data_IF_961817942774
#
_entry.id   IF_961817942774
#
_cell.length_a   1.000
_cell.length_b   1.000
_cell.length_c   1.000
_cell.angle_alpha   90.00
_cell.angle_beta   90.00
_cell.angle_gamma   90.00
#
_symmetry.space_group_name_H-M   'P 1'
#
loop_
_entity.id
_entity.type
_entity.pdbx_description
1 polymer ?
#
# COMPACT_ATOMS: atom_id res chain seq x y z
N UNK A 1 30.85 14.69 -8.18
CA UNK A 1 29.83 14.57 -7.38
C UNK A 1 29.85 13.41 -7.27
N UNK A 2 29.88 12.27 -6.07
CA UNK A 2 29.61 10.90 -6.05
C UNK A 2 28.57 11.15 -4.56
N UNK A 3 27.51 10.38 -4.83
CA UNK A 3 26.41 10.25 -3.43
C UNK A 3 26.80 9.07 -3.19
N UNK A 4 27.47 9.21 -2.01
CA UNK A 4 27.74 8.01 -0.69
C UNK A 4 26.42 7.36 0.20
N UNK A 5 25.86 6.21 0.02
CA UNK A 5 24.73 5.84 0.35
C UNK A 5 25.45 5.29 1.82
N UNK A 6 24.76 5.53 3.07
CA UNK A 6 25.41 5.11 4.20
C UNK A 6 24.38 3.78 4.51
N UNK A 7 25.20 2.68 5.40
CA UNK A 7 24.44 1.69 5.70
C UNK A 7 23.15 1.12 6.38
N UNK A 8 22.78 2.67 6.80
CA UNK A 8 21.43 2.96 7.69
C UNK A 8 19.70 3.01 6.58
N UNK A 9 20.84 3.16 4.85
CA UNK A 9 19.87 2.72 3.76
C UNK A 9 19.34 1.54 3.88
N UNK A 10 19.66 0.64 4.35
CA UNK A 10 19.56 -0.58 4.01
C UNK A 10 17.61 -1.01 4.66
N UNK A 11 17.98 -0.42 5.74
CA UNK A 11 16.90 -0.47 6.78
C UNK A 11 15.29 0.36 5.51
N UNK A 12 15.53 1.46 4.35
CA UNK A 12 14.83 1.97 3.63
C UNK A 12 14.17 0.83 2.45
N UNK A 13 15.47 -0.02 2.14
CA UNK A 13 15.39 -1.24 1.22
C UNK A 13 14.16 -2.27 1.69
N UNK A 14 14.45 -2.72 3.38
CA UNK A 14 14.05 -3.72 3.85
C UNK A 14 12.37 -3.52 4.08
N UNK A 15 12.43 -2.04 4.46
CA UNK A 15 10.95 -1.31 4.28
C UNK A 15 10.26 -1.59 3.12
N UNK A 16 10.82 -1.12 1.76
CA UNK A 16 10.76 -1.60 0.26
C UNK A 16 10.10 -3.04 -0.04
N UNK A 17 11.29 -3.68 0.59
CA UNK A 17 10.56 -5.43 0.26
C UNK A 17 9.14 -5.40 0.91
N UNK A 18 9.45 -5.34 2.65
CA UNK A 18 7.73 -5.68 3.25
C UNK A 18 6.73 -4.59 2.46
N UNK A 19 6.78 -3.69 1.83
CA UNK A 19 5.66 -3.01 1.26
C UNK A 19 5.31 -4.27 -0.17
N UNK A 20 6.63 -4.36 -1.04
CA UNK A 20 6.23 -5.02 -2.31
C UNK A 20 5.80 -6.32 -2.02
N UNK A 21 6.35 -7.23 -0.90
CA UNK A 21 5.34 -8.08 -0.50
C UNK A 21 4.54 -8.38 -0.16
N UNK A 22 3.51 -7.28 0.87
CA UNK A 22 2.60 -7.10 1.41
C UNK A 22 1.60 -6.60 0.06
N UNK A 23 1.98 -5.85 -1.23
CA UNK A 23 1.20 -5.64 -2.27
C UNK A 23 1.27 -6.83 -3.02
N UNK A 24 2.02 -7.62 -2.88
CA UNK A 24 2.30 -9.35 -3.65
C UNK A 24 0.79 -10.06 -2.97
N UNK A 25 1.04 -9.97 -1.70
CA UNK A 25 0.08 -10.84 -1.31
C UNK A 25 -1.48 -10.36 -0.88
N UNK A 26 -1.62 -9.09 -1.10
CA UNK A 26 -2.85 -9.04 -1.71
C UNK A 26 -3.67 -8.69 -2.78
N UNK A 27 -2.33 -8.86 -3.71
CA UNK A 27 -2.99 -9.38 -5.40
C UNK A 27 -3.19 -10.94 -5.23
N UNK A 28 -2.51 -11.58 -4.88
CA UNK A 28 -2.79 -13.30 -4.36
C UNK A 28 -4.24 -13.51 -3.62
N UNK A 29 -4.14 -12.47 -2.93
CA UNK A 29 -5.65 -12.85 -1.94
C UNK A 29 -7.10 -12.69 -3.01
N UNK A 30 -6.65 -11.95 -4.25
CA UNK A 30 -8.14 -11.66 -5.24
C UNK A 30 -7.60 -12.96 -5.98
N UNK A 31 -6.49 -13.34 -6.73
CA UNK A 31 -6.31 -14.70 -7.44
C UNK A 31 -7.36 -15.71 -6.62
N UNK A 32 -7.05 -16.20 -5.34
CA UNK A 32 -7.81 -17.23 -4.60
C UNK A 32 -9.30 -16.88 -4.55
N UNK A 33 -9.55 -15.05 -4.14
CA UNK A 33 -11.05 -14.90 -4.25
C UNK A 33 -12.06 -15.31 -5.59
N UNK A 34 -11.09 -14.91 -6.96
CA UNK A 34 -11.47 -15.74 -8.25
C UNK A 34 -11.88 -16.94 -8.00
N UNK A 35 -11.20 -17.58 -7.59
CA UNK A 35 -11.45 -18.64 -7.81
C UNK A 35 -12.59 -19.45 -6.61
N UNK A 36 -12.33 -18.97 -5.51
CA UNK A 36 -13.31 -19.33 -4.66
C UNK A 36 -14.80 -18.47 -4.80
N UNK A 37 -15.08 -17.30 -5.72
CA UNK A 37 -16.67 -17.05 -6.49
C UNK A 37 -16.73 -17.09 -7.78
N UNK A 38 -16.16 -18.38 -8.43
CA UNK A 38 -16.27 -18.19 -9.78
C UNK A 38 -15.92 -17.00 -10.61
N UNK A 39 -15.12 -15.92 -10.41
CA UNK A 39 -15.29 -15.30 -11.08
C UNK A 39 -13.96 -14.60 -12.25
N UNK A 40 -13.89 -15.31 -13.28
CA UNK A 40 -12.89 -15.32 -14.58
C UNK A 40 -12.56 -14.40 -14.81
N UNK A 41 -11.02 -14.32 -15.55
CA UNK A 41 -11.10 -13.01 -15.88
C UNK A 41 -11.62 -12.69 -17.44
N UNK A 42 -11.94 -11.42 -17.88
CA UNK A 42 -11.31 -10.09 -17.46
C UNK A 42 -12.58 -9.73 -16.49
N UNK A 43 -12.90 -10.21 -15.83
CA UNK A 43 -14.43 -9.54 -14.95
C UNK A 43 -13.35 -8.72 -14.04
N UNK A 44 -13.98 -7.71 -13.65
CA UNK A 44 -13.51 -6.49 -12.26
C UNK A 44 -14.28 -6.42 -10.96
N UNK A 45 -15.21 -7.52 -11.13
CA UNK A 45 -16.23 -7.04 -9.80
C UNK A 45 -17.62 -6.63 -10.41
N UNK A 46 -17.77 -6.11 -11.69
CA UNK A 46 -19.07 -5.41 -12.14
C UNK A 46 -19.33 -6.04 -13.48
N UNK A 47 -18.82 -7.05 -13.92
CA UNK A 47 -18.84 -8.01 -15.60
C UNK A 47 -20.14 -9.19 -15.15
N UNK A 48 -19.94 -9.83 -16.45
CA UNK A 48 -21.32 -10.81 -16.34
C UNK A 48 -20.77 -11.74 -16.14
N UNK A 49 -19.87 -12.30 -15.30
CA UNK A 49 -19.71 -13.42 -13.76
C UNK A 49 -19.93 -12.48 -13.03
N UNK A 50 -19.40 -11.46 -11.90
CA UNK A 50 -20.08 -11.01 -11.45
C UNK A 50 -21.40 -10.67 -10.96
N UNK A 51 -22.08 -10.70 -12.01
CA UNK A 51 -23.66 -10.43 -11.96
C UNK A 51 -23.95 -11.22 -11.63
N UNK A 52 -23.81 -12.44 -11.75
CA UNK A 52 -24.40 -14.11 -11.44
C UNK A 52 -24.41 -14.53 -9.74
N UNK A 53 -23.45 -13.75 -9.00
CA UNK A 53 -23.68 -13.64 -7.45
C UNK A 53 -24.43 -13.27 -6.75
N UNK A 54 -24.47 -14.04 -5.74
CA UNK A 54 -25.13 -13.16 -4.90
C UNK A 54 -24.66 -12.26 -4.36
N UNK A 55 -25.54 -10.95 -4.21
CA UNK A 55 -25.29 -9.82 -3.39
C UNK A 55 -24.28 -9.72 -2.39
N UNK A 56 -24.43 -10.91 -1.15
CA UNK A 56 -23.37 -10.95 -0.09
C UNK A 56 -22.06 -11.62 -0.93
N UNK A 57 -22.09 -12.38 -1.69
CA UNK A 57 -20.86 -12.69 -2.57
C UNK A 57 -20.10 -11.58 -3.33
N UNK A 58 -21.23 -10.93 -4.25
CA UNK A 58 -20.56 -9.93 -4.55
C UNK A 58 -19.69 -8.82 -3.64
N UNK A 59 -20.55 -8.57 -2.98
CA UNK A 59 -20.17 -7.60 -2.02
C UNK A 59 -18.25 -8.16 -1.34
N UNK A 60 -18.26 -9.28 -0.85
CA UNK A 60 -17.06 -10.00 -0.67
C UNK A 60 -15.99 -10.11 -1.51
N UNK A 61 -16.62 -10.07 -2.91
CA UNK A 61 -15.42 -10.35 -3.82
C UNK A 61 -14.73 -8.73 -3.71
N UNK A 62 -15.58 -7.77 -4.53
CA UNK A 62 -15.58 -6.55 -4.11
C UNK A 62 -14.49 -5.69 -3.34
N UNK A 63 -14.66 -6.18 -1.84
CA UNK A 63 -14.06 -5.80 -0.72
C UNK A 63 -12.71 -6.13 -1.01
N UNK A 64 -11.98 -7.21 -1.08
CA UNK A 64 -10.88 -8.10 -1.61
C UNK A 64 -10.37 -7.41 -2.30
N UNK A 65 -11.56 -7.28 -3.77
CA UNK A 65 -10.39 -6.94 -4.48
C UNK A 65 -10.08 -5.67 -4.70
N UNK A 66 -10.97 -4.39 -3.96
CA UNK A 66 -10.53 -2.99 -3.81
C UNK A 66 -9.37 -2.68 -2.73
N UNK A 67 -9.66 -3.29 -1.56
CA UNK A 67 -8.16 -3.28 -0.98
C UNK A 67 -6.75 -3.96 -1.45
N UNK A 68 -6.64 -4.91 -2.91
CA UNK A 68 -5.89 -4.64 -3.56
C UNK A 68 -5.58 -3.73 -4.71
N UNK A 69 -6.50 -2.96 -5.41
CA UNK A 69 -6.08 -2.26 -6.60
C UNK A 69 -6.22 -0.79 -5.49
N UNK A 70 -6.06 -0.86 -4.61
CA UNK A 70 -6.10 0.51 -3.46
C UNK A 70 -4.60 0.02 -3.30
N UNK A 71 -4.08 -1.00 -3.14
CA UNK A 71 -2.66 -0.80 -2.36
C UNK A 71 -1.80 -0.32 -4.26
N UNK A 72 -2.40 -1.22 -5.00
CA UNK A 72 -1.92 -1.13 -6.36
C UNK A 72 -1.89 0.52 -6.45
N UNK A 73 -2.45 0.65 -6.24
CA UNK A 73 -2.68 2.67 -7.04
C UNK A 73 -1.88 3.31 -5.88
N UNK A 74 -1.48 2.73 -5.12
CA UNK A 74 -0.38 3.88 -3.97
C UNK A 74 0.93 3.61 -3.37
N UNK A 75 1.23 1.90 -4.16
CA UNK A 75 2.54 1.21 -4.10
C UNK A 75 3.75 2.34 -4.49
N UNK A 76 3.30 2.67 -5.77
CA UNK A 76 4.18 2.94 -6.48
C UNK A 76 5.28 4.41 -6.21
N UNK A 77 3.77 5.06 -5.47
CA UNK A 77 4.28 6.70 -5.11
C UNK A 77 4.47 6.61 -3.48
N UNK A 78 4.65 5.59 -2.47
CA UNK A 78 4.78 5.41 -1.48
C UNK A 78 6.63 4.83 -1.18
N UNK A 79 6.76 3.53 -2.48
CA UNK A 79 8.18 3.21 -2.97
C UNK A 79 8.67 4.36 -3.09
N UNK A 80 8.54 5.23 -4.01
CA UNK A 80 9.16 6.39 -4.59
C UNK A 80 9.89 7.37 -3.38
N UNK A 81 8.45 8.14 -2.53
CA UNK A 81 8.91 8.99 -1.38
C UNK A 81 9.63 7.96 -0.01
N UNK A 82 9.49 6.75 -0.10
CA UNK A 82 10.45 5.99 0.77
C UNK A 82 12.14 5.97 0.43
N UNK A 83 11.97 5.96 -0.46
CA UNK A 83 13.67 6.44 -1.24
C UNK A 83 14.12 7.86 -1.06
N UNK A 84 13.20 8.19 -1.80
CA UNK A 84 13.90 9.94 -1.64
C UNK A 84 13.55 10.76 -0.35
N UNK A 85 12.81 10.04 0.37
CA UNK A 85 13.01 10.64 2.51
C UNK A 85 14.64 9.51 2.73
N UNK A 86 14.21 8.58 2.15
CA UNK A 86 15.49 7.99 2.97
C UNK A 86 16.86 8.31 2.22
N UNK A 87 16.99 9.34 1.50
CA UNK A 87 18.26 9.85 0.92
C UNK A 87 18.88 10.65 1.70
N UNK A 88 17.60 11.21 2.89
CA UNK A 88 18.18 12.41 3.65
C UNK A 88 18.05 11.92 5.17
N UNK A 89 17.52 11.24 5.67
CA UNK A 89 16.64 10.68 6.44
C UNK A 89 16.41 9.61 6.70
N UNK A 90 17.67 8.34 6.86
CA UNK A 90 17.09 6.74 6.35
C UNK A 90 15.99 5.97 7.28
N UNK A 91 16.57 6.17 8.76
CA UNK A 91 15.61 6.07 10.16
C UNK A 91 14.30 6.26 9.84
N UNK A 92 14.19 7.62 9.71
CA UNK A 92 12.96 8.07 9.89
C UNK A 92 11.91 7.44 8.97
N UNK A 93 12.86 7.56 7.49
CA UNK A 93 11.92 7.27 6.31
C UNK A 93 11.18 5.64 6.33
N UNK A 94 12.45 5.02 6.87
CA UNK A 94 12.40 3.22 6.97
C UNK A 94 11.01 3.44 8.38
N UNK A 95 11.05 3.99 8.80
CA UNK A 95 10.16 3.47 10.53
C UNK A 95 8.58 4.36 9.97
N UNK A 96 8.50 5.29 9.03
CA UNK A 96 7.41 5.66 8.12
C UNK A 96 7.21 4.62 7.37
N UNK A 97 7.96 3.86 6.29
CA UNK A 97 7.71 2.77 5.89
C UNK A 97 7.45 1.64 6.49
N UNK A 98 7.66 1.16 7.93
CA UNK A 98 7.18 0.16 8.90
C UNK A 98 5.95 0.59 8.90
N UNK A 99 5.17 1.95 9.47
CA UNK A 99 4.08 2.51 10.10
C UNK A 99 3.20 2.07 8.76
N UNK A 100 3.23 2.45 7.59
CA UNK A 100 2.91 2.48 6.72
C UNK A 100 2.08 0.68 6.02
N UNK A 101 2.95 -0.39 6.19
CA UNK A 101 2.70 -1.75 6.41
C UNK A 101 1.86 -1.71 7.17
N UNK A 102 1.79 -1.43 8.46
CA UNK A 102 1.02 -1.84 9.33
C UNK A 102 -0.15 -1.27 9.74
N UNK A 103 -0.41 0.35 8.82
CA UNK A 103 -1.66 0.64 8.66
C UNK A 103 -2.24 -0.21 7.27
N UNK A 104 -1.67 -0.64 6.28
CA UNK A 104 -2.29 -1.38 5.33
C UNK A 104 -3.03 -2.63 5.67
N UNK A 105 -2.13 -3.45 6.79
CA UNK A 105 -2.43 -4.39 7.32
C UNK A 105 -4.21 -4.21 8.25
N UNK A 106 -4.17 -3.58 9.16
CA UNK A 106 -5.09 -2.75 9.51
C UNK A 106 -6.17 -2.31 8.43
N UNK A 107 -6.03 -1.87 7.25
CA UNK A 107 -6.85 -1.24 6.35
C UNK A 107 -7.25 -2.53 6.26
N UNK A 108 -7.03 -3.66 4.86
CA UNK A 108 -7.53 -4.89 4.71
C UNK A 108 -8.05 -5.71 5.43
N UNK A 109 -7.52 -5.85 6.71
CA UNK A 109 -8.03 -6.51 7.50
C UNK A 109 -9.88 -5.95 7.68
N UNK A 110 -9.55 -4.83 8.44
CA UNK A 110 -11.22 -3.75 8.29
C UNK A 110 -11.89 -3.53 7.42
N UNK A 111 -11.55 -3.57 5.98
CA UNK A 111 -12.13 -3.32 4.57
C UNK A 111 -13.24 -4.85 4.70
N UNK A 112 -11.74 -5.93 4.51
CA UNK A 112 -12.61 -7.33 4.33
C UNK A 112 -13.70 -7.64 5.33
N UNK A 113 -13.47 -7.05 6.55
CA UNK A 113 -14.18 -7.46 8.03
C UNK A 113 -15.89 -6.48 7.72
N UNK A 114 -15.77 -5.36 7.64
CA UNK A 114 -16.94 -4.59 7.43
C UNK A 114 -16.82 -3.01 6.53
N UNK A 115 -17.06 -4.03 5.24
CA UNK A 115 -16.45 -3.13 3.82
C UNK A 115 -16.09 -1.69 4.03
N UNK A 116 -16.74 -0.76 2.97
CA UNK A 116 -15.97 0.21 3.04
C UNK A 116 -15.53 0.96 4.38
N UNK A 117 -16.56 1.31 5.59
CA UNK A 117 -16.52 1.72 6.53
C UNK A 117 -15.21 1.34 7.27
N UNK A 118 -14.81 -0.14 7.23
CA UNK A 118 -14.40 -0.71 8.40
C UNK A 118 -12.61 -0.54 7.93
N UNK A 119 -12.51 0.32 6.39
CA UNK A 119 -11.10 0.81 6.15
C UNK A 119 -10.42 2.02 7.09
N UNK A 120 -11.42 1.90 7.46
CA UNK A 120 -10.88 3.23 9.00
C UNK A 120 -10.06 2.94 10.23
N UNK A 121 -9.70 1.49 10.03
CA UNK A 121 -8.97 0.88 11.06
C UNK A 121 -7.40 1.26 10.70
N UNK A 122 -7.35 1.39 9.44
CA UNK A 122 -5.83 1.45 9.02
C UNK A 122 -5.56 2.49 7.97
N UNK A 123 -6.85 3.37 7.57
CA UNK A 123 -6.43 4.47 6.02
C UNK A 123 -5.63 5.57 6.57
N UNK A 124 -6.07 6.16 8.10
CA UNK A 124 -5.40 7.34 8.98
C UNK A 124 -4.06 7.22 9.25
N UNK A 125 -3.31 5.80 9.30
CA UNK A 125 -1.73 5.34 9.64
C UNK A 125 -1.40 5.40 8.11
N UNK A 126 -1.77 4.79 7.15
CA UNK A 126 -1.24 5.04 6.19
C UNK A 126 -0.85 5.94 5.52
N UNK A 127 -1.92 6.66 5.30
CA UNK A 127 -1.99 8.02 5.07
C UNK A 127 -1.02 8.93 5.63
N UNK A 128 -1.02 8.81 6.72
CA UNK A 128 -0.47 10.07 7.46
C UNK A 128 1.30 9.60 7.37
N UNK A 129 1.67 8.08 7.46
CA UNK A 129 2.84 7.41 7.34
C UNK A 129 2.96 8.23 5.76
N UNK A 130 2.39 7.72 4.33
CA UNK A 130 2.71 8.39 3.16
C UNK A 130 2.78 10.15 2.98
N UNK A 131 1.74 10.70 3.88
CA UNK A 131 2.14 12.14 3.68
C UNK A 131 3.71 12.83 4.63
N UNK A 132 3.59 12.07 5.58
CA UNK A 132 4.98 12.35 6.23
C UNK A 132 6.43 12.05 5.35
N UNK A 133 6.45 10.97 4.54
CA UNK A 133 7.49 10.79 3.61
C UNK A 133 7.81 11.98 2.59
N UNK A 134 6.08 12.21 1.82
CA UNK A 134 6.47 13.43 1.31
C UNK A 134 6.96 14.60 1.67
N UNK A 135 6.77 15.40 2.67
CA UNK A 135 6.94 16.19 3.62
C UNK A 135 8.66 15.90 3.71
N UNK A 136 9.46 14.99 4.80
CA UNK A 136 10.29 14.70 4.55
C UNK A 136 11.10 14.98 3.93
N UNK A 137 11.10 14.44 2.38
CA UNK A 137 11.63 14.02 1.08
C UNK A 137 11.43 15.90 0.33
N UNK A 138 10.30 16.42 0.69
CA UNK A 138 10.26 17.94 -0.13
C UNK A 138 10.89 18.88 0.97
N UNK A 139 10.74 18.61 2.55
CA UNK A 139 11.72 19.82 3.05
C UNK A 139 12.84 19.61 3.19
N UNK A 140 13.44 18.29 3.09
CA UNK A 140 15.25 18.32 3.08
C UNK A 140 15.32 18.45 1.97
N UNK A 141 15.07 18.02 0.42
CA UNK A 141 15.29 18.62 -0.78
C UNK A 141 15.33 19.97 -0.84
N UNK A 142 13.90 20.78 -0.14
CA UNK A 142 14.20 22.60 -0.59
C UNK A 142 15.05 23.02 0.42
N UNK A 143 15.61 22.95 1.53
CA UNK A 143 17.04 23.01 2.25
C UNK A 143 18.07 22.66 1.47
N UNK A 144 18.43 21.76 0.68
CA UNK A 144 19.55 21.83 0.49
C UNK A 144 19.65 22.21 -1.00
N UNK A 145 18.71 22.83 -1.75
CA UNK A 145 18.65 23.47 -3.11
C UNK A 145 18.84 25.22 -2.76
N UNK A 146 18.00 25.42 -1.53
CA UNK A 146 18.14 27.06 -1.23
C UNK A 146 18.92 27.82 0.14
N UNK A 147 19.58 26.94 0.67
CA UNK A 147 20.85 26.92 1.78
C UNK A 147 21.62 27.37 0.93
#
# INVERSE_FOLDING_TARGET
MTIVIGANFGYCVLAAVGISVQCFLEGMAVTVARKKFNVPYPDNGGGRFADKLSEKDWVAFNNIKRVSDNYSESVGMVLSMLFCAGLFQPLLAASLGGSFIVGKIFYGMGYKAWGPKGRMLGAPVSALSFFALIAVAGYNAAITVFA
#
